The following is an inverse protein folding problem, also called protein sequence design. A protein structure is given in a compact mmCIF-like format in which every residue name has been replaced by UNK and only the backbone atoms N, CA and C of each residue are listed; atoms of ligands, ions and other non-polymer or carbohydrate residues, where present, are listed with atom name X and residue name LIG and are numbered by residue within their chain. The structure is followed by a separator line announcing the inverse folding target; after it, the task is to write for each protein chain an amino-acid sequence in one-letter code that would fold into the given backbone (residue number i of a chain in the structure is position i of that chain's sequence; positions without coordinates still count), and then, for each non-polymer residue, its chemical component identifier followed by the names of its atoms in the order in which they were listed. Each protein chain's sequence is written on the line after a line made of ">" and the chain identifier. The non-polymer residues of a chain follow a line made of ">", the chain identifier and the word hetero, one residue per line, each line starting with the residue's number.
data_IF_465214894940
#
_entry.id   IF_465214894940
#
_cell.length_a   1.000
_cell.length_b   1.000
_cell.length_c   1.000
_cell.angle_alpha   90.00
_cell.angle_beta   90.00
_cell.angle_gamma   90.00
#
_symmetry.space_group_name_H-M   'P 1'
#
loop_
_entity.id
_entity.type
_entity.pdbx_description
1 polymer ?
#
# COMPACT_ATOMS: atom_id res chain seq x y z
N UNK A 1 -17.38 30.36 -36.85
CA UNK A 1 -18.99 30.61 -36.36
C UNK A 1 -19.57 31.46 -37.32
N UNK A 2 -20.76 31.28 -38.00
CA UNK A 2 -21.36 31.70 -39.16
C UNK A 2 -22.97 31.39 -38.28
N UNK A 3 -23.65 32.04 -37.90
CA UNK A 3 -24.59 31.71 -37.80
C UNK A 3 -25.85 32.63 -38.51
N UNK A 4 -26.09 32.32 -40.19
CA UNK A 4 -27.00 33.00 -40.27
C UNK A 4 -28.14 31.98 -40.93
N UNK A 5 -29.56 31.89 -40.33
CA UNK A 5 -30.62 31.29 -41.10
C UNK A 5 -30.68 29.92 -40.72
N UNK A 6 -32.04 29.42 -39.59
CA UNK A 6 -32.54 27.79 -39.80
C UNK A 6 -31.99 26.64 -40.28
N UNK A 7 -31.06 26.52 -41.26
CA UNK A 7 -30.58 25.85 -42.01
C UNK A 7 -29.42 24.84 -41.24
N UNK A 8 -29.91 23.15 -41.10
CA UNK A 8 -28.63 22.54 -40.31
C UNK A 8 -27.93 22.12 -41.80
N UNK A 9 -26.86 22.18 -41.73
CA UNK A 9 -25.73 21.95 -42.98
C UNK A 9 -25.07 20.82 -42.35
N UNK A 10 -24.63 19.83 -43.15
CA UNK A 10 -23.72 18.32 -42.57
C UNK A 10 -22.61 18.59 -43.88
N UNK A 11 -21.30 18.58 -43.36
CA UNK A 11 -20.42 18.58 -43.89
C UNK A 11 -19.87 17.20 -44.26
N UNK A 12 -19.75 16.40 -45.80
CA UNK A 12 -19.30 15.49 -46.27
C UNK A 12 -17.39 15.40 -46.02
N UNK A 13 -16.85 14.13 -46.54
CA UNK A 13 -15.92 13.69 -45.89
C UNK A 13 -14.99 14.32 -46.74
N UNK A 14 -15.14 15.17 -47.95
CA UNK A 14 -14.57 16.07 -48.66
C UNK A 14 -14.41 17.18 -48.28
N UNK A 15 -15.33 18.38 -46.94
CA UNK A 15 -15.08 18.91 -46.88
C UNK A 15 -16.26 20.30 -47.47
N UNK A 16 -17.42 19.79 -48.24
CA UNK A 16 -18.05 20.62 -49.23
C UNK A 16 -19.43 20.33 -48.45
N UNK A 17 -20.40 21.93 -47.85
CA UNK A 17 -21.70 22.28 -47.34
C UNK A 17 -22.65 21.52 -48.60
N UNK A 18 -23.63 21.23 -47.83
CA UNK A 18 -24.82 20.51 -48.59
C UNK A 18 -25.81 20.65 -48.06
N UNK A 19 -26.98 21.54 -48.28
CA UNK A 19 -28.65 21.82 -47.35
C UNK A 19 -29.03 20.42 -47.80
N UNK A 20 -29.73 20.04 -46.33
CA UNK A 20 -30.66 18.89 -46.47
C UNK A 20 -31.97 19.45 -46.77
N UNK A 21 -32.23 18.87 -47.93
CA UNK A 21 -33.90 18.84 -48.48
C UNK A 21 -34.76 18.30 -47.04
N UNK A 22 -35.97 19.27 -46.98
CA UNK A 22 -36.65 18.30 -46.30
C UNK A 22 -37.97 17.97 -47.40
N UNK A 23 -37.80 17.00 -47.12
CA UNK A 23 -39.18 15.80 -47.95
C UNK A 23 -40.49 16.34 -47.13
N UNK A 24 -41.32 16.40 -48.29
CA UNK A 24 -42.76 16.45 -48.09
C UNK A 24 -43.70 16.21 -47.30
N UNK A 25 -44.12 17.33 -46.14
CA UNK A 25 -45.66 16.43 -45.17
C UNK A 25 -46.63 15.70 -46.12
N UNK A 26 -46.37 14.49 -46.21
CA UNK A 26 -47.37 13.79 -46.54
C UNK A 26 -48.92 13.74 -45.28
N UNK A 27 -49.98 14.55 -45.47
CA UNK A 27 -51.16 14.42 -45.06
C UNK A 27 -51.73 13.31 -44.97
N UNK A 28 -51.81 12.20 -44.63
CA UNK A 28 -52.93 11.10 -44.45
C UNK A 28 -53.57 10.83 -42.96
N UNK A 29 -54.63 11.52 -43.38
CA UNK A 29 -55.45 11.48 -41.65
C UNK A 29 -55.88 9.76 -42.30
N UNK A 30 -55.29 8.43 -41.69
CA UNK A 30 -55.95 6.83 -41.08
C UNK A 30 -56.15 6.97 -40.10
N UNK A 31 -57.73 6.85 -39.58
CA UNK A 31 -58.01 6.31 -38.39
C UNK A 31 -57.88 5.09 -37.63
N UNK A 32 -56.50 5.37 -36.90
CA UNK A 32 -55.97 4.03 -35.24
C UNK A 32 -56.76 4.08 -34.92
N UNK A 33 -57.74 3.07 -34.44
CA UNK A 33 -58.15 2.71 -33.05
C UNK A 33 -57.61 2.93 -32.34
N UNK A 34 -57.46 3.46 -31.48
CA UNK A 34 -56.57 3.55 -29.99
C UNK A 34 -56.80 1.79 -29.22
N UNK A 35 -56.02 1.01 -29.60
CA UNK A 35 -56.08 -0.17 -28.54
C UNK A 35 -55.41 0.32 -27.30
N UNK A 36 -55.99 1.24 -26.24
CA UNK A 36 -55.88 1.27 -24.64
C UNK A 36 -54.76 -0.22 -24.86
N UNK A 37 -54.04 -0.99 -24.64
CA UNK A 37 -53.35 -1.85 -24.04
C UNK A 37 -52.79 -0.86 -23.07
N UNK A 38 -53.22 -1.46 -22.09
CA UNK A 38 -53.31 -1.00 -20.34
C UNK A 38 -51.35 -2.03 -20.06
N UNK A 39 -50.96 -0.78 -20.02
CA UNK A 39 -49.70 -0.52 -19.57
C UNK A 39 -49.95 -0.89 -17.96
N UNK A 40 -49.48 -2.20 -17.62
CA UNK A 40 -49.86 -2.22 -15.82
C UNK A 40 -48.33 -1.17 -15.34
N UNK A 41 -48.86 0.05 -15.41
CA UNK A 41 -48.01 0.78 -14.43
C UNK A 41 -47.32 0.08 -13.14
N UNK A 42 -46.65 -1.19 -13.58
CA UNK A 42 -45.64 -1.54 -11.97
C UNK A 42 -44.79 -0.05 -10.97
N UNK A 43 -46.34 -0.17 -10.49
CA UNK A 43 -45.57 1.47 -9.57
C UNK A 43 -44.24 -0.21 -8.50
N UNK A 44 -43.28 0.42 -9.17
CA UNK A 44 -41.94 0.30 -7.96
C UNK A 44 -42.31 0.97 -6.73
N UNK A 45 -42.58 0.66 -5.98
CA UNK A 45 -42.99 0.94 -4.62
C UNK A 45 -41.55 1.07 -4.58
N UNK A 46 -41.16 2.61 -4.01
CA UNK A 46 -40.18 3.03 -4.19
C UNK A 46 -40.00 3.26 -2.85
N UNK A 47 -39.62 2.16 -1.54
CA UNK A 47 -39.60 1.89 -0.42
C UNK A 47 -38.84 2.87 0.15
N UNK A 48 -39.39 3.97 0.85
CA UNK A 48 -38.56 5.12 1.64
C UNK A 48 -37.71 5.12 2.55
N UNK A 49 -36.72 4.79 1.95
CA UNK A 49 -35.70 4.40 2.66
C UNK A 49 -35.15 5.55 3.87
N UNK A 50 -35.44 5.28 4.94
CA UNK A 50 -35.31 6.36 6.30
C UNK A 50 -33.73 6.61 6.48
N UNK A 51 -33.40 7.61 7.03
CA UNK A 51 -32.09 8.34 7.06
C UNK A 51 -31.28 7.53 8.01
N UNK A 52 -31.97 7.36 9.34
CA UNK A 52 -31.97 6.10 9.92
C UNK A 52 -31.37 4.89 9.58
N UNK A 53 -31.75 4.34 8.97
CA UNK A 53 -31.37 3.11 7.83
C UNK A 53 -29.99 3.45 6.93
N UNK A 54 -30.09 3.81 6.67
CA UNK A 54 -28.71 4.59 5.60
C UNK A 54 -27.79 5.01 6.72
N UNK A 55 -27.57 5.69 8.24
CA UNK A 55 -26.91 6.13 8.81
C UNK A 55 -26.14 4.35 9.74
N UNK A 56 -27.30 3.72 9.80
CA UNK A 56 -26.93 2.21 10.17
C UNK A 56 -26.17 1.58 9.46
N UNK A 57 -26.66 1.21 8.15
CA UNK A 57 -25.60 0.56 7.16
C UNK A 57 -24.22 1.16 7.03
N UNK A 58 -24.46 2.64 6.94
CA UNK A 58 -23.05 3.66 7.01
C UNK A 58 -22.03 3.14 8.36
N UNK A 59 -22.34 2.94 9.43
CA UNK A 59 -21.91 2.40 10.24
C UNK A 59 -21.15 1.18 10.54
N UNK A 60 -22.02 0.42 9.94
CA UNK A 60 -21.85 -1.27 9.81
C UNK A 60 -20.56 -1.25 8.35
N UNK A 61 -20.58 -0.28 7.72
CA UNK A 61 -20.03 -0.96 6.53
C UNK A 61 -18.88 0.38 5.88
N UNK A 62 -18.99 1.66 6.67
CA UNK A 62 -17.93 2.81 6.71
C UNK A 62 -18.45 3.92 5.50
N UNK A 63 -19.07 2.97 4.59
CA UNK A 63 -19.24 3.52 2.80
C UNK A 63 -19.95 4.81 2.93
N UNK A 64 -19.53 5.28 1.89
CA UNK A 64 -20.27 6.70 1.60
C UNK A 64 -21.64 7.05 2.28
N UNK A 65 -22.30 7.96 2.81
CA UNK A 65 -23.94 7.97 3.13
C UNK A 65 -24.96 7.78 1.38
N UNK A 66 -24.33 8.90 0.36
CA UNK A 66 -25.10 8.29 -0.83
C UNK A 66 -24.69 6.51 -1.14
N UNK A 67 -23.57 5.93 -1.08
CA UNK A 67 -23.67 4.64 -1.84
C UNK A 67 -24.70 3.50 -0.72
N UNK A 68 -24.27 4.21 0.40
CA UNK A 68 -25.40 3.11 1.42
C UNK A 68 -26.86 3.62 0.91
N UNK A 69 -27.42 4.83 0.57
CA UNK A 69 -28.75 4.90 0.30
C UNK A 69 -29.14 4.11 -0.66
N UNK A 70 -27.81 4.35 -2.10
CA UNK A 70 -28.19 3.58 -3.38
C UNK A 70 -28.59 1.73 -2.53
N UNK A 71 -27.34 1.52 -2.35
CA UNK A 71 -27.23 -0.21 -1.63
C UNK A 71 -28.43 -0.15 -1.13
N UNK A 72 -28.95 0.38 -0.03
CA UNK A 72 -30.43 -0.07 0.72
C UNK A 72 -31.39 0.27 -0.55
N UNK A 73 -31.32 1.22 -1.45
CA UNK A 73 -32.77 1.32 -2.68
C UNK A 73 -32.89 0.01 -3.12
N UNK A 74 -31.44 -0.50 -3.96
CA UNK A 74 -31.65 -1.66 -4.56
C UNK A 74 -31.53 -2.75 -4.10
N UNK A 75 -31.05 -3.10 -3.05
CA UNK A 75 -31.59 -3.99 -2.25
C UNK A 75 -33.01 -4.05 -1.40
N UNK A 76 -33.72 -2.57 -1.79
CA UNK A 76 -35.38 -2.98 -1.55
C UNK A 76 -35.18 -2.83 0.41
N UNK A 77 -34.44 -2.49 1.05
CA UNK A 77 -34.59 -1.99 2.82
C UNK A 77 -33.74 -3.47 2.99
N UNK A 78 -33.26 -4.68 2.53
CA UNK A 78 -32.29 -5.37 3.32
C UNK A 78 -30.90 -5.22 3.35
N UNK A 79 -30.02 -5.17 4.37
CA UNK A 79 -29.65 -4.93 4.80
C UNK A 79 -28.18 -5.96 4.81
N UNK A 80 -28.40 -7.04 4.71
CA UNK A 80 -27.27 -8.29 4.09
C UNK A 80 -27.21 -7.79 2.61
N UNK A 81 -27.98 -8.05 2.00
CA UNK A 81 -27.47 -7.63 0.35
C UNK A 81 -27.62 -6.16 0.45
N UNK A 82 -27.45 -4.92 0.63
CA UNK A 82 -27.01 -3.99 0.50
C UNK A 82 -25.38 -4.03 0.87
N UNK A 83 -25.18 -4.76 1.94
CA UNK A 83 -24.31 -5.18 2.58
C UNK A 83 -22.52 -5.42 1.34
N UNK A 84 -23.21 -6.39 0.73
CA UNK A 84 -22.95 -7.17 -0.34
C UNK A 84 -22.96 -6.33 -1.67
N UNK A 85 -23.91 -5.48 -2.35
CA UNK A 85 -23.57 -4.52 -3.03
C UNK A 85 -22.48 -3.60 -3.05
N UNK A 86 -22.55 -3.31 -1.62
CA UNK A 86 -21.10 -2.47 -1.22
C UNK A 86 -19.71 -3.23 -1.32
N UNK A 87 -19.96 -4.26 -1.43
CA UNK A 87 -18.64 -5.05 -1.44
C UNK A 87 -18.48 -5.35 -2.72
N UNK A 88 -19.70 -5.57 -3.73
CA UNK A 88 -19.24 -5.62 -4.91
C UNK A 88 -18.86 -4.10 -5.71
N UNK A 89 -18.98 -3.42 -5.45
CA UNK A 89 -18.92 -2.06 -5.65
C UNK A 89 -17.54 -1.84 -5.44
N UNK A 90 -16.76 -2.09 -4.00
CA UNK A 90 -15.54 -2.06 -3.90
C UNK A 90 -14.53 -3.02 -5.07
N UNK A 91 -15.07 -4.10 -5.04
CA UNK A 91 -13.84 -5.01 -5.85
C UNK A 91 -14.03 -4.06 -7.37
N UNK A 92 -14.67 -3.72 -7.82
CA UNK A 92 -15.56 -2.67 -9.31
C UNK A 92 -14.03 -1.64 -8.58
N UNK A 93 -14.02 -0.95 -7.60
CA UNK A 93 -12.66 -0.03 -7.32
C UNK A 93 -11.64 -0.49 -7.62
N UNK A 94 -11.45 -1.46 -6.87
CA UNK A 94 -10.11 -1.90 -6.81
C UNK A 94 -9.80 -2.35 -8.68
N UNK A 95 -10.67 -3.01 -9.51
CA UNK A 95 -10.36 -2.92 -10.53
C UNK A 95 -10.58 -2.16 -11.57
N UNK A 96 -10.74 -1.28 -11.40
CA UNK A 96 -10.99 0.09 -11.97
C UNK A 96 -9.56 1.09 -11.92
N UNK A 97 -8.75 0.48 -10.30
CA UNK A 97 -7.32 1.37 -10.46
C UNK A 97 -6.19 0.13 -9.81
N UNK A 98 -6.72 -0.68 -10.69
CA UNK A 98 -5.16 -1.60 -10.63
C UNK A 98 -4.02 -1.22 -11.05
N UNK A 99 -3.91 -0.76 -12.30
CA UNK A 99 -3.02 0.26 -12.68
C UNK A 99 -2.24 1.58 -11.74
N UNK A 100 -2.83 2.15 -11.24
CA UNK A 100 -2.41 3.19 -10.29
C UNK A 100 -1.27 2.43 -8.85
N UNK A 101 -0.11 3.44 -8.97
CA UNK A 101 0.13 3.69 -8.05
C UNK A 101 -0.05 3.59 -6.37
N UNK A 102 0.23 2.81 -5.39
CA UNK A 102 0.18 3.34 -4.18
C UNK A 102 0.99 3.90 -3.31
N UNK A 103 1.54 5.17 -3.11
CA UNK A 103 2.93 5.98 -3.20
C UNK A 103 2.73 6.23 -1.60
N UNK A 104 0.96 6.91 -1.26
CA UNK A 104 0.88 7.02 0.13
C UNK A 104 0.51 5.45 1.46
N UNK A 105 0.97 6.16 2.05
CA UNK A 105 0.15 5.46 3.58
C UNK A 105 0.93 5.46 4.57
N UNK A 106 0.83 4.03 5.53
CA UNK A 106 0.69 3.96 7.04
C UNK A 106 1.42 2.62 7.27
N UNK A 107 2.61 2.84 7.99
CA UNK A 107 3.22 1.60 8.45
C UNK A 107 2.90 1.41 9.74
N UNK A 108 2.57 0.74 10.41
CA UNK A 108 1.78 0.28 12.09
C UNK A 108 3.18 -1.24 12.41
N UNK A 109 3.61 -0.74 13.71
CA UNK A 109 3.77 -2.18 14.63
C UNK A 109 3.27 -2.36 15.74
N UNK A 110 3.69 -3.71 15.73
CA UNK A 110 3.24 -4.38 17.33
C UNK A 110 3.83 -5.30 17.80
N UNK A 111 4.64 -5.22 19.06
CA UNK A 111 5.40 -6.15 19.60
C UNK A 111 4.57 -6.85 20.79
N UNK A 112 4.33 -8.22 20.71
CA UNK A 112 4.09 -8.69 22.05
C UNK A 112 4.32 -10.50 22.38
N UNK A 113 5.17 -10.13 23.72
CA UNK A 113 5.99 -11.27 24.44
C UNK A 113 7.37 -11.09 23.30
N UNK A 114 7.75 -12.01 23.05
CA UNK A 114 9.25 -12.31 22.04
C UNK A 114 8.52 -11.94 20.65
N UNK A 115 7.86 -11.58 19.46
CA UNK A 115 7.38 -11.33 18.49
C UNK A 115 7.02 -10.18 17.76
N UNK A 116 7.65 -9.66 17.05
CA UNK A 116 7.37 -8.48 16.55
C UNK A 116 6.50 -8.41 14.97
N UNK A 117 5.88 -7.54 14.91
CA UNK A 117 5.03 -7.48 13.65
C UNK A 117 5.06 -6.07 12.90
N UNK A 118 4.97 -5.91 11.96
CA UNK A 118 4.93 -4.68 11.18
C UNK A 118 4.12 -4.89 9.90
N UNK A 119 3.63 -3.84 9.62
CA UNK A 119 2.47 -3.89 8.36
C UNK A 119 2.92 -2.54 7.12
N UNK A 120 2.57 -2.39 6.61
CA UNK A 120 2.04 -1.38 5.44
C UNK A 120 1.02 -1.54 4.84
N UNK A 121 -0.02 -0.01 5.05
CA UNK A 121 -1.08 -0.28 3.90
C UNK A 121 -1.25 0.72 3.35
N UNK A 122 -0.84 0.49 2.35
CA UNK A 122 -0.80 1.70 1.14
C UNK A 122 -2.08 2.04 0.60
N UNK A 123 -2.19 3.56 0.23
CA UNK A 123 -3.05 4.50 -0.41
C UNK A 123 -2.43 5.20 -1.37
N UNK A 124 -3.11 5.69 -2.80
CA UNK A 124 -3.06 6.62 -3.59
C UNK A 124 -2.37 7.86 -2.96
N UNK A 125 -3.08 8.73 -2.35
CA UNK A 125 -2.76 10.06 -1.69
C UNK A 125 -2.75 9.83 0.10
N UNK A 126 -1.84 10.83 0.68
CA UNK A 126 -1.62 11.46 1.96
C UNK A 126 -3.30 11.88 2.84
N UNK A 127 -3.97 12.53 2.21
CA UNK A 127 -5.23 12.87 2.77
C UNK A 127 -6.11 11.52 3.04
N UNK A 128 -5.79 10.09 2.86
CA UNK A 128 -6.45 9.50 3.29
C UNK A 128 -5.47 8.68 3.84
N UNK A 129 -3.90 8.56 3.99
CA UNK A 129 -2.82 8.14 5.10
C UNK A 129 -3.27 8.72 6.27
N UNK A 130 -3.42 10.13 6.71
CA UNK A 130 -3.57 10.98 7.54
C UNK A 130 -4.93 10.70 8.40
N UNK A 131 -5.37 10.00 7.83
CA UNK A 131 -7.07 9.61 8.43
C UNK A 131 -6.96 8.66 9.41
N UNK A 132 -7.00 9.31 10.79
CA UNK A 132 -7.15 8.61 11.70
C UNK A 132 -7.86 7.19 11.76
N UNK A 133 -9.18 6.87 10.81
CA UNK A 133 -9.97 5.44 10.77
C UNK A 133 -9.14 4.53 9.52
N UNK A 134 -8.15 5.28 8.81
CA UNK A 134 -7.67 4.76 8.26
C UNK A 134 -6.15 3.73 8.64
N UNK A 135 -5.40 4.69 9.60
CA UNK A 135 -4.85 4.25 10.32
C UNK A 135 -5.27 3.06 11.43
N UNK A 136 -6.45 3.02 12.15
CA UNK A 136 -7.06 2.22 12.93
C UNK A 136 -7.28 1.11 12.10
N UNK A 137 -7.48 1.29 10.52
CA UNK A 137 -8.01 -0.23 9.88
C UNK A 137 -6.53 -0.55 9.83
N UNK A 138 -5.19 -0.20 9.40
CA UNK A 138 -4.10 -1.14 9.22
C UNK A 138 -3.57 -1.50 10.41
N UNK A 139 -3.95 -0.99 12.07
CA UNK A 139 -3.95 -1.50 13.13
C UNK A 139 -4.98 -2.97 13.12
N UNK A 140 -6.09 -2.74 13.19
CA UNK A 140 -6.71 -3.97 13.13
C UNK A 140 -6.38 -5.21 12.12
N UNK A 141 -5.60 -5.10 11.26
CA UNK A 141 -5.32 -5.87 10.36
C UNK A 141 -4.15 -6.60 11.18
N UNK A 142 -3.68 -5.73 11.77
CA UNK A 142 -2.30 -5.81 12.35
C UNK A 142 -2.31 -6.69 13.44
N UNK A 143 -3.65 -6.50 14.03
CA UNK A 143 -4.14 -7.20 15.17
C UNK A 143 -5.02 -8.90 14.50
N UNK A 144 -5.39 -8.94 13.63
CA UNK A 144 -5.33 -10.03 12.65
C UNK A 144 -3.97 -11.03 12.61
N UNK A 145 -2.86 -10.11 12.05
CA UNK A 145 -1.70 -10.85 11.90
C UNK A 145 -1.02 -11.38 13.15
N UNK A 146 -1.46 -10.83 14.45
CA UNK A 146 -1.12 -10.94 16.07
C UNK A 146 -1.67 -12.47 16.37
N UNK A 147 -3.35 -12.36 16.11
CA UNK A 147 -4.04 -13.50 16.27
C UNK A 147 -3.67 -15.21 15.86
N UNK A 148 -3.69 -14.39 14.46
CA UNK A 148 -3.26 -15.42 13.57
C UNK A 148 -1.63 -16.14 13.27
N UNK A 149 -1.04 -15.14 13.68
CA UNK A 149 0.57 -15.31 14.08
C UNK A 149 0.46 -15.93 11.95
N UNK A 150 0.51 -14.98 11.49
CA UNK A 150 0.60 -14.75 10.12
C UNK A 150 2.05 -15.19 9.51
N UNK A 151 2.73 -15.95 8.87
CA UNK A 151 3.74 -16.19 8.43
C UNK A 151 4.65 -15.21 7.38
N UNK A 152 3.55 -15.04 6.85
CA UNK A 152 3.84 -13.88 5.77
C UNK A 152 2.52 -12.72 4.80
N UNK A 153 2.64 -12.31 4.35
CA UNK A 153 1.74 -11.39 3.37
C UNK A 153 0.72 -12.03 2.83
N UNK A 154 1.06 -13.51 1.96
CA UNK A 154 -0.13 -14.70 1.71
C UNK A 154 -1.07 -15.28 2.42
N UNK A 155 -0.31 -15.41 3.62
CA UNK A 155 -0.70 -15.66 5.06
C UNK A 155 -1.99 -15.01 5.58
N UNK A 156 -1.27 -13.66 5.86
CA UNK A 156 -1.98 -12.60 6.34
C UNK A 156 -3.66 -12.13 5.45
N UNK A 157 -2.79 -11.97 4.25
CA UNK A 157 -4.95 -11.78 3.59
C UNK A 157 -5.13 -12.62 3.63
N UNK A 158 -5.30 -13.91 3.56
CA UNK A 158 -6.05 -15.52 4.10
C UNK A 158 -6.43 -15.30 5.34
N UNK A 159 -6.09 -14.88 5.78
CA UNK A 159 -6.38 -15.00 7.55
C UNK A 159 -7.80 -13.81 7.78
N UNK A 160 -8.82 -14.43 8.77
CA UNK A 160 -9.79 -13.90 9.09
C UNK A 160 -9.48 -13.48 10.34
N UNK A 161 -10.70 -12.30 10.38
CA UNK A 161 -10.67 -11.24 11.67
C UNK A 161 -11.97 -12.62 12.44
N UNK A 162 -12.18 -11.91 13.49
CA UNK A 162 -13.14 -12.18 14.41
C UNK A 162 -14.54 -12.45 13.76
N UNK A 163 -15.00 -11.34 13.14
CA UNK A 163 -15.98 -11.37 12.12
C UNK A 163 -16.27 -12.53 10.89
N UNK A 164 -15.63 -13.38 10.72
CA UNK A 164 -15.20 -13.98 10.05
C UNK A 164 -14.82 -13.51 8.13
N UNK A 165 -14.58 -12.41 8.38
CA UNK A 165 -14.06 -11.44 7.32
C UNK A 165 -12.57 -11.70 6.82
N UNK A 166 -11.75 -12.03 5.57
CA UNK A 166 -10.37 -12.14 5.53
C UNK A 166 -9.46 -10.69 5.45
N UNK A 167 -8.68 -10.36 5.46
CA UNK A 167 -7.62 -9.10 5.65
C UNK A 167 -7.50 -8.76 4.38
N UNK A 168 -7.86 -9.53 3.17
CA UNK A 168 -8.14 -9.49 1.71
C UNK A 168 -9.59 -8.74 1.55
N UNK A 169 -10.71 -9.06 2.26
CA UNK A 169 -12.21 -8.45 1.89
C UNK A 169 -11.94 -7.29 3.10
N UNK A 170 -10.82 -7.08 4.18
CA UNK A 170 -11.08 -5.63 4.46
C UNK A 170 -10.19 -4.69 3.77
N UNK A 171 -9.12 -5.24 3.07
CA UNK A 171 -8.64 -4.30 2.09
C UNK A 171 -8.91 -3.94 0.91
N UNK A 172 -10.23 -4.64 0.08
CA UNK A 172 -11.07 -4.30 -0.52
C UNK A 172 -12.46 -3.66 -0.45
N UNK A 173 -12.47 -3.52 0.88
CA UNK A 173 -13.83 -2.38 1.93
C UNK A 173 -13.17 -1.29 1.78
N UNK A 174 -12.31 -1.15 2.31
CA UNK A 174 -11.58 0.53 2.51
C UNK A 174 -11.39 0.58 1.20
N UNK A 175 -10.60 0.30 0.15
CA UNK A 175 -10.54 0.88 -1.51
C UNK A 175 -12.41 1.18 -1.83
N UNK A 176 -13.00 0.29 -1.66
CA UNK A 176 -14.58 1.04 -1.58
C UNK A 176 -14.87 2.24 -0.88
N UNK A 177 -14.72 2.17 0.36
CA UNK A 177 -14.82 3.58 1.25
C UNK A 177 -14.00 4.46 0.54
N UNK A 178 -13.10 4.46 0.40
CA UNK A 178 -12.04 5.68 0.38
C UNK A 178 -12.51 6.15 -1.46
N UNK A 179 -12.66 4.82 -2.31
CA UNK A 179 -12.42 5.23 -3.67
C UNK A 179 -10.98 5.46 -4.09
N UNK A 180 -10.06 4.93 -3.60
CA UNK A 180 -8.72 4.95 -4.28
C UNK A 180 -8.13 2.78 -4.02
N UNK A 181 -6.83 3.13 -4.96
CA UNK A 181 -6.39 1.91 -4.47
C UNK A 181 -5.72 1.72 -3.62
N UNK A 182 -6.24 1.19 -2.41
CA UNK A 182 -5.49 0.33 -0.71
C UNK A 182 -5.35 -0.98 -1.18
N UNK A 183 -3.70 -0.81 -1.00
CA UNK A 183 -3.17 -2.56 -0.65
C UNK A 183 -2.58 -2.82 0.44
N UNK A 184 -1.90 -4.16 1.20
CA UNK A 184 -1.37 -4.20 1.87
C UNK A 184 0.01 -4.42 1.32
N UNK A 185 0.96 -3.26 1.01
CA UNK A 185 2.49 -3.24 0.42
C UNK A 185 3.23 -3.91 1.26
N UNK A 186 3.30 -4.28 2.32
CA UNK A 186 4.33 -5.03 3.03
C UNK A 186 3.74 -5.28 4.69
N UNK A 187 4.27 -6.95 4.77
CA UNK A 187 3.89 -7.38 6.27
C UNK A 187 4.99 -8.42 6.65
N UNK A 188 5.95 -8.00 7.43
CA UNK A 188 6.63 -9.10 8.23
C UNK A 188 6.44 -9.22 9.51
N UNK A 189 7.14 -10.50 10.16
CA UNK A 189 7.53 -10.39 11.60
C UNK A 189 8.42 -10.71 11.67
N UNK A 190 8.93 -11.07 13.22
CA UNK A 190 10.63 -11.36 13.43
C UNK A 190 10.26 -11.69 15.02
N UNK A 191 10.72 -13.12 15.38
CA UNK A 191 10.45 -13.46 16.62
C UNK A 191 12.08 -13.93 17.27
N UNK A 192 12.31 -13.18 18.49
CA UNK A 192 13.58 -12.86 18.99
C UNK A 192 13.35 -12.76 20.27
N UNK A 193 14.05 -12.98 21.56
CA UNK A 193 13.94 -13.10 22.92
C UNK A 193 13.81 -11.40 23.41
N UNK A 194 14.18 -10.98 22.57
CA UNK A 194 13.92 -8.98 23.04
C UNK A 194 13.62 -8.42 21.30
N UNK A 195 12.49 -8.37 21.44
CA UNK A 195 11.78 -7.23 19.64
C UNK A 195 11.68 -6.13 20.46
N UNK A 196 12.05 -4.82 19.39
CA UNK A 196 11.87 -3.53 19.39
C UNK A 196 11.68 -3.41 17.56
N UNK A 197 10.65 -2.04 18.40
CA UNK A 197 9.94 -1.80 16.61
C UNK A 197 10.23 -0.05 17.13
N UNK A 198 10.35 0.90 15.56
CA UNK A 198 10.58 2.12 15.35
C UNK A 198 9.81 2.46 14.34
N UNK A 199 8.61 3.70 14.57
CA UNK A 199 7.57 3.83 13.41
C UNK A 199 8.63 5.31 13.63
N UNK A 200 9.07 5.65 12.03
CA UNK A 200 9.30 7.36 11.89
C UNK A 200 7.67 7.60 11.69
N UNK A 201 8.38 9.60 11.98
CA UNK A 201 6.89 10.40 12.61
C UNK A 201 5.68 10.63 11.24
N UNK A 202 6.68 10.72 10.00
CA UNK A 202 5.96 10.16 8.67
C UNK A 202 4.93 9.04 8.17
N UNK A 203 5.31 8.11 9.30
CA UNK A 203 4.44 6.82 9.03
C UNK A 203 4.89 6.15 7.99
N UNK A 204 5.29 6.50 7.02
CA UNK A 204 6.04 5.58 5.54
C UNK A 204 7.02 4.95 6.28
N UNK A 205 7.85 4.85 7.06
CA UNK A 205 9.16 4.27 7.08
C UNK A 205 8.82 3.47 9.04
N UNK A 206 9.52 2.09 8.37
CA UNK A 206 9.18 1.55 10.06
C UNK A 206 10.40 0.49 9.92
N UNK A 207 10.73 -0.06 11.26
CA UNK A 207 11.77 -0.77 11.32
C UNK A 207 11.58 -1.83 12.61
N UNK A 208 11.72 -3.29 12.44
CA UNK A 208 11.78 -4.13 13.85
C UNK A 208 13.20 -4.83 13.88
N UNK A 209 13.44 -4.64 15.14
CA UNK A 209 14.86 -5.38 15.89
C UNK A 209 14.28 -6.37 16.44
N UNK A 210 15.30 -7.78 16.69
CA UNK A 210 15.06 -8.88 17.13
C UNK A 210 16.49 -8.98 18.13
N UNK A 211 17.05 -8.50 19.14
CA UNK A 211 17.75 -9.06 20.04
C UNK A 211 18.01 -10.38 20.33
N UNK A 212 19.07 -10.67 20.88
CA UNK A 212 19.38 -12.50 21.39
C UNK A 212 19.47 -12.27 22.53
N UNK A 213 19.14 -11.19 23.39
CA UNK A 213 18.42 -10.94 25.10
C UNK A 213 18.34 -9.55 25.28
N UNK A 214 17.88 -9.69 26.27
CA UNK A 214 16.89 -7.70 26.82
C UNK A 214 18.21 -6.91 26.95
N UNK A 215 17.81 -5.37 26.05
CA UNK A 215 18.68 -4.69 26.39
C UNK A 215 18.20 -3.53 26.80
N UNK A 216 18.65 -2.37 27.26
CA UNK A 216 18.04 -1.40 27.20
C UNK A 216 17.08 -0.81 26.61
N UNK A 217 15.74 -0.01 26.72
CA UNK A 217 14.97 0.40 25.51
C UNK A 217 15.83 1.25 24.81
N UNK A 218 16.36 2.57 25.47
CA UNK A 218 17.30 3.35 24.96
C UNK A 218 18.19 2.84 23.94
N UNK A 219 18.79 1.78 24.17
CA UNK A 219 19.92 1.03 23.17
C UNK A 219 19.10 0.57 21.96
N UNK A 220 17.98 -0.13 22.06
CA UNK A 220 17.13 -0.73 21.25
C UNK A 220 16.70 0.26 20.29
N UNK A 221 15.78 1.63 20.64
CA UNK A 221 15.61 2.56 20.07
C UNK A 221 16.90 3.18 19.17
N UNK A 222 17.91 3.60 20.00
CA UNK A 222 18.76 4.10 18.80
C UNK A 222 19.19 2.94 17.65
N UNK A 223 19.28 1.77 17.97
CA UNK A 223 19.71 0.54 16.75
C UNK A 223 18.56 0.38 15.43
N UNK A 224 16.93 0.68 16.62
CA UNK A 224 15.85 0.68 15.25
C UNK A 224 15.92 2.04 14.64
N UNK A 225 16.27 2.97 15.31
CA UNK A 225 16.41 4.52 14.50
C UNK A 225 17.56 4.42 13.33
N UNK A 226 18.24 4.24 14.10
CA UNK A 226 19.61 3.98 12.70
C UNK A 226 19.15 3.10 11.89
N UNK A 227 18.89 1.73 12.00
CA UNK A 227 18.45 0.78 10.96
C UNK A 227 17.40 1.07 10.23
N UNK A 228 16.28 2.40 10.33
CA UNK A 228 15.71 2.97 9.72
C UNK A 228 15.98 3.70 8.93
N UNK A 229 17.02 4.82 9.02
CA UNK A 229 17.48 5.55 8.27
C UNK A 229 18.51 5.13 7.27
N UNK A 230 19.29 4.55 8.16
CA UNK A 230 20.88 4.04 6.88
C UNK A 230 20.54 3.17 6.46
N UNK A 231 19.30 2.16 6.88
CA UNK A 231 18.45 0.91 5.63
C UNK A 231 19.98 -0.02 5.05
N UNK A 232 20.63 -0.55 5.97
CA UNK A 232 21.69 -1.70 6.12
C UNK A 232 21.32 -3.16 5.34
N UNK A 233 21.72 -3.18 4.32
CA UNK A 233 21.58 -4.48 3.64
C UNK A 233 21.42 -6.05 4.35
N UNK A 234 22.59 -5.49 5.23
CA UNK A 234 22.06 -6.91 6.09
C UNK A 234 22.62 -6.53 7.66
N UNK A 235 22.60 -7.55 8.78
CA UNK A 235 22.71 -6.71 9.96
C UNK A 235 24.11 -6.92 10.27
N UNK A 236 25.05 -7.90 9.85
CA UNK A 236 26.63 -8.03 9.92
C UNK A 236 26.82 -8.62 8.38
N UNK A 237 28.56 -8.66 7.87
CA UNK A 237 29.22 -9.30 7.05
C UNK A 237 28.39 -10.45 6.48
N UNK A 238 28.47 -11.11 7.57
CA UNK A 238 28.44 -12.71 6.95
C UNK A 238 26.97 -12.75 7.07
N UNK A 239 25.97 -11.76 7.29
CA UNK A 239 24.73 -11.98 6.87
C UNK A 239 24.20 -11.60 4.98
N UNK A 240 25.43 -10.80 4.83
CA UNK A 240 25.21 -10.04 3.22
C UNK A 240 24.86 -11.02 2.38
N UNK A 241 23.99 -11.03 1.37
CA UNK A 241 23.41 -12.10 0.51
C UNK A 241 25.01 -12.06 -0.76
N UNK A 242 25.13 -13.60 -1.14
CA UNK A 242 26.45 -13.22 -1.44
C UNK A 242 26.29 -12.39 -3.39
N UNK A 243 25.12 -12.19 -3.69
CA UNK A 243 24.49 -11.91 -4.87
C UNK A 243 25.04 -10.09 -5.23
N UNK A 244 24.37 -9.50 -3.58
CA UNK A 244 24.86 -8.53 -3.89
C UNK A 244 26.50 -8.25 -3.55
N UNK A 245 27.13 -8.75 -2.40
CA UNK A 245 28.53 -8.69 -2.37
C UNK A 245 29.34 -9.26 -3.76
N UNK A 246 28.73 -9.98 -4.90
CA UNK A 246 29.33 -10.02 -5.91
C UNK A 246 29.04 -8.91 -7.29
N UNK A 247 27.95 -8.52 -6.79
CA UNK A 247 27.67 -7.30 -7.66
C UNK A 247 28.51 -5.78 -7.41
N UNK A 248 28.48 -5.64 -5.96
CA UNK A 248 29.06 -4.53 -5.37
C UNK A 248 30.64 -4.97 -5.87
N UNK A 249 31.53 -5.96 -5.57
CA UNK A 249 32.83 -6.58 -6.49
C UNK A 249 32.99 -5.96 -7.81
N UNK A 250 32.02 -6.39 -8.35
CA UNK A 250 31.98 -6.30 -9.50
C UNK A 250 32.13 -4.89 -9.93
N UNK A 251 31.22 -3.80 -9.73
CA UNK A 251 31.38 -2.41 -9.83
C UNK A 251 32.67 -1.60 -9.19
N UNK A 252 33.11 -1.98 -8.08
CA UNK A 252 33.91 -2.09 -7.24
C UNK A 252 35.37 -1.80 -8.18
N UNK A 253 35.56 -3.32 -8.93
CA UNK A 253 36.47 -3.65 -10.04
C UNK A 253 36.14 -2.44 -11.51
N UNK A 254 35.13 -2.59 -11.89
CA UNK A 254 34.59 -1.89 -12.54
C UNK A 254 34.80 -0.11 -12.79
N UNK A 255 34.73 0.58 -11.65
CA UNK A 255 35.21 1.45 -11.40
C UNK A 255 36.67 1.86 -11.46
N UNK A 256 37.58 0.65 -10.81
CA UNK A 256 38.65 1.13 -10.45
C UNK A 256 39.82 0.85 -12.09
N UNK A 257 39.27 0.13 -12.80
CA UNK A 257 39.44 0.15 -14.29
C UNK A 257 39.26 0.96 -15.36
N UNK A 258 38.01 2.35 -14.43
CA UNK A 258 37.61 3.65 -15.58
C UNK A 258 38.88 4.57 -14.73
N UNK A 259 39.04 4.51 -13.89
CA UNK A 259 40.01 5.77 -13.54
C UNK A 259 41.58 5.56 -13.64
N UNK A 260 42.21 6.43 -14.22
CA UNK A 260 43.31 7.04 -15.36
C UNK A 260 44.45 6.59 -14.35
N UNK A 261 44.18 6.83 -12.71
CA UNK A 261 45.09 6.30 -11.70
C UNK A 261 45.67 4.69 -11.69
N UNK A 262 44.30 3.95 -12.24
CA UNK A 262 44.80 2.80 -11.61
C UNK A 262 44.78 1.95 -12.82
N UNK A 263 45.41 2.58 -14.61
CA UNK A 263 45.05 2.01 -16.13
C UNK A 263 46.38 1.50 -15.94
N UNK A 264 47.93 1.49 -15.04
CA UNK A 264 49.06 1.12 -15.26
C UNK A 264 49.03 0.21 -13.88
N UNK A 265 48.50 -0.24 -13.37
CA UNK A 265 48.73 -1.32 -12.15
C UNK A 265 48.46 -2.37 -12.38
N UNK A 266 49.32 -3.76 -11.69
CA UNK A 266 49.03 -4.92 -11.54
C UNK A 266 47.48 -5.20 -11.00
N UNK A 267 47.50 -6.68 -11.45
CA UNK A 267 46.00 -6.85 -11.19
C UNK A 267 46.04 -7.46 -9.83
N UNK A 268 47.08 -7.48 -9.38
CA UNK A 268 47.14 -8.26 -7.94
C UNK A 268 47.00 -7.02 -6.80
N UNK A 269 47.47 -5.70 -7.29
CA UNK A 269 47.44 -4.44 -6.73
C UNK A 269 45.65 -3.84 -6.78
N UNK A 270 44.86 -4.32 -7.88
CA UNK A 270 43.78 -3.96 -8.35
C UNK A 270 42.93 -4.75 -7.46
N UNK A 271 42.73 -5.80 -7.05
CA UNK A 271 42.46 -6.81 -6.19
C UNK A 271 42.41 -6.18 -5.08
N UNK A 272 43.86 -5.77 -4.18
CA UNK A 272 43.62 -5.62 -2.82
C UNK A 272 42.94 -3.89 -2.51
N UNK A 273 42.64 -3.09 -3.86
CA UNK A 273 41.93 -1.81 -3.93
C UNK A 273 40.51 -2.32 -3.79
N UNK A 274 40.45 -3.28 -4.18
CA UNK A 274 38.72 -3.65 -4.21
C UNK A 274 38.41 -4.59 -2.75
N UNK A 275 38.99 -5.39 -2.41
CA UNK A 275 38.98 -5.51 -1.11
C UNK A 275 39.05 -4.25 0.44
N UNK A 276 39.65 -3.55 -0.54
CA UNK A 276 39.56 -2.15 0.95
C UNK A 276 38.29 -1.92 0.74
N UNK A 277 37.80 -1.44 -0.97
CA UNK A 277 36.36 -0.62 -0.76
C UNK A 277 35.15 -1.70 -0.61
N UNK A 278 35.64 -3.01 -0.83
CA UNK A 278 34.48 -4.15 -0.04
C UNK A 278 34.44 -3.91 1.19
N UNK A 279 35.56 -3.64 1.96
CA UNK A 279 35.35 -3.41 3.55
C UNK A 279 34.76 -2.33 3.77
N UNK A 280 34.86 -0.93 3.40
CA UNK A 280 34.01 0.14 3.38
C UNK A 280 32.06 0.18 3.01
N UNK A 281 32.47 -0.63 2.35
CA UNK A 281 31.06 -0.96 1.51
C UNK A 281 30.39 -1.70 2.92
N UNK A 282 30.92 -2.79 3.52
CA UNK A 282 30.44 -3.40 4.57
C UNK A 282 30.14 -2.27 5.98
N UNK A 283 31.55 -1.40 6.09
CA UNK A 283 31.32 -0.77 6.93
C UNK A 283 30.13 0.34 7.33
N UNK A 284 29.90 0.76 5.80
CA UNK A 284 28.56 1.76 5.27
C UNK A 284 27.58 0.75 5.24
N UNK A 285 27.34 -0.42 4.87
CA UNK A 285 25.97 -0.93 4.50
C UNK A 285 25.40 -2.57 5.04
N UNK A 286 26.64 -2.32 6.41
CA UNK A 286 25.79 -3.26 7.68
C UNK A 286 25.59 -3.22 9.31
N UNK A 287 24.37 -3.44 9.70
CA UNK A 287 24.09 -2.48 10.68
C UNK A 287 25.06 -2.52 12.14
N UNK A 288 25.57 -3.93 12.22
CA UNK A 288 26.26 -3.81 13.25
C UNK A 288 27.50 -2.71 12.55
N UNK A 289 28.05 -2.54 12.27
CA UNK A 289 29.57 -1.80 11.44
C UNK A 289 29.02 -0.80 11.33
N UNK A 290 28.23 -0.34 10.73
CA UNK A 290 27.82 1.23 10.68
C UNK A 290 28.33 2.16 11.91
N UNK A 291 28.30 3.36 12.09
CA UNK A 291 28.91 4.04 13.09
C UNK A 291 27.67 4.46 13.92
N UNK A 292 27.13 4.61 14.59
CA UNK A 292 26.24 5.21 15.46
C UNK A 292 26.42 6.57 15.03
N UNK A 293 24.95 7.38 14.47
CA UNK A 293 24.85 8.65 14.21
C UNK A 293 25.34 9.86 14.94
N UNK A 294 25.75 10.63 14.44
CA UNK A 294 26.81 11.55 15.06
C UNK A 294 28.03 11.16 16.39
N UNK A 295 28.25 9.97 16.10
CA UNK A 295 29.41 9.14 17.32
C UNK A 295 30.78 8.35 15.82
N UNK A 296 31.29 8.01 17.14
CA UNK A 296 33.02 7.47 16.45
C UNK A 296 32.24 5.86 16.54
N UNK A 297 32.04 5.11 17.38
CA UNK A 297 31.58 3.76 17.79
C UNK A 297 30.49 3.50 17.13
N UNK A 298 31.14 1.67 16.54
CA UNK A 298 30.13 1.20 15.69
C UNK A 298 28.92 0.89 16.44
N UNK A 299 27.22 0.30 15.84
CA UNK A 299 26.18 0.10 16.66
C UNK A 299 26.82 -1.33 17.35
N UNK A 300 27.65 -2.31 17.20
CA UNK A 300 28.48 -3.55 17.56
C UNK A 300 29.03 -2.84 19.13
N UNK A 301 29.72 -2.06 18.99
CA UNK A 301 29.88 -1.11 20.43
C UNK A 301 29.31 -0.90 21.37
N UNK A 302 28.44 0.04 20.77
CA UNK A 302 27.47 0.62 21.18
C UNK A 302 26.35 0.07 21.93
N UNK A 303 26.23 -1.14 21.36
CA UNK A 303 25.28 -2.47 22.08
C UNK A 303 26.18 -3.20 22.97
N UNK A 304 27.52 -3.61 22.96
CA UNK A 304 28.11 -4.04 23.62
C UNK A 304 28.27 -3.18 25.20
N UNK A 305 28.73 -1.98 25.25
CA UNK A 305 28.43 -1.04 26.07
C UNK A 305 27.62 -1.23 26.95
N UNK A 306 26.58 -1.49 26.69
CA UNK A 306 25.37 -1.99 27.06
C UNK A 306 25.01 -3.74 28.07
N UNK A 307 25.55 -4.26 27.47
CA UNK A 307 25.60 -5.86 27.44
C UNK A 307 26.88 -6.69 26.32
N UNK A 308 28.11 -6.76 26.88
CA UNK A 308 28.66 -7.58 25.95
C UNK A 308 28.72 -9.22 25.09
N UNK A 309 27.40 -9.76 25.59
CA UNK A 309 27.05 -10.67 25.07
C UNK A 309 25.58 -10.01 24.07
N UNK A 310 25.24 -9.12 23.85
CA UNK A 310 24.19 -8.86 23.69
C UNK A 310 24.71 -8.26 21.95
N UNK A 311 23.55 -8.86 20.81
CA UNK A 311 23.55 -8.72 19.55
C UNK A 311 22.00 -8.60 19.02
N UNK A 312 22.33 -8.15 17.67
CA UNK A 312 20.90 -8.02 16.77
C UNK A 312 20.81 -9.42 15.93
N UNK A 313 19.65 -9.98 16.24
CA UNK A 313 19.61 -11.24 15.48
C UNK A 313 18.76 -11.06 14.60
N UNK A 314 17.82 -10.21 14.40
CA UNK A 314 16.78 -10.44 13.66
C UNK A 314 16.34 -8.90 13.23
N UNK A 315 15.94 -8.86 11.69
CA UNK A 315 15.69 -7.07 10.99
C UNK A 315 14.87 -7.33 9.85
N UNK A 316 13.86 -6.33 10.17
CA UNK A 316 13.28 -6.14 9.01
C UNK A 316 12.74 -4.54 9.38
N UNK A 317 13.24 -4.24 7.71
CA UNK A 317 12.23 -2.64 7.61
C UNK A 317 11.90 -2.41 6.20
N UNK A 318 10.93 -1.49 6.46
CA UNK A 318 9.94 -1.02 4.93
C UNK A 318 10.03 -0.15 5.02
N UNK A 319 10.34 1.05 3.70
CA UNK A 319 10.13 2.14 3.47
C UNK A 319 9.11 2.50 2.09
N UNK A 320 8.16 3.10 2.32
CA UNK A 320 7.02 3.27 1.60
C UNK A 320 7.98 4.37 0.59
N UNK A 321 8.18 4.14 -0.36
CA UNK A 321 9.16 5.03 -1.73
C UNK A 321 8.10 5.65 -2.26
N UNK A 322 8.28 7.26 -2.71
CA UNK A 322 7.61 8.41 -3.40
C UNK A 322 7.83 7.63 -4.79
#
# INVERSE_FOLDING_TARGET
>A
SCLVGSEMCIRDSYGRFRPVRRLPERSETVGIRKRRTKFNEIKTKTMEIKAADVMKLRKMTGAGMMDCKKALAEAEGDFARAQDIIREKGKLVVAKRADRTATEGVVVTKIVGQKGYILCLACETDFVAQNAEYSASANAMLDVAVKTDAADRAALLAAKNAEGRTVEEMVTEKSGQTGEKIELAYYARIEAPYCHAYVHFNKKLGTLIGFNKVVPEEVAHTVAMQATAMAPVSISEADCPADVIEHERKIAVEAMKQDPKNANKPEAILEKIAEGKMRKFFEENTLLNQPVVGEKETIAEFIHKADKDATVIAYKRFALEA
#
